data_IF_063111715480
#
_entry.id   IF_063111715480
#
_cell.length_a   1.000
_cell.length_b   1.000
_cell.length_c   1.000
_cell.angle_alpha   90.00
_cell.angle_beta   90.00
_cell.angle_gamma   90.00
#
_symmetry.space_group_name_H-M   'P 1'
#
loop_
_entity.id
_entity.type
_entity.pdbx_description
1 polymer ?
#
# COMPACT_ATOMS: atom_id res chain seq x y z
N UNK A 1 16.74 35.44 -17.52
CA UNK A 1 16.69 34.86 -15.57
C UNK A 1 16.66 33.74 -15.81
N UNK A 2 18.01 33.13 -15.17
CA UNK A 2 17.59 31.39 -14.87
C UNK A 2 17.30 31.45 -13.38
N UNK A 3 16.00 30.90 -12.93
CA UNK A 3 15.85 30.67 -11.68
C UNK A 3 16.91 29.64 -11.13
N UNK A 4 17.98 29.61 -10.21
CA UNK A 4 18.22 28.68 -9.21
C UNK A 4 17.27 27.08 -9.33
N UNK A 5 17.48 26.31 -9.14
CA UNK A 5 16.66 25.43 -8.47
C UNK A 5 16.53 25.26 -7.22
N UNK A 6 15.67 25.00 -6.84
CA UNK A 6 14.87 25.68 -5.48
C UNK A 6 15.90 24.68 -4.68
N UNK A 7 16.79 24.96 -3.69
CA UNK A 7 17.65 24.61 -2.76
C UNK A 7 16.62 23.74 -1.79
N UNK A 8 17.27 22.53 -1.63
CA UNK A 8 16.46 21.60 -0.11
C UNK A 8 16.61 22.59 0.97
N UNK A 9 15.31 22.77 1.50
CA UNK A 9 14.82 23.32 2.40
C UNK A 9 15.05 25.19 2.77
N UNK A 10 13.82 26.32 2.45
CA UNK A 10 14.07 27.09 3.03
C UNK A 10 14.22 27.52 4.12
N UNK A 11 15.80 27.65 4.61
CA UNK A 11 16.50 27.80 5.78
C UNK A 11 15.71 28.71 6.99
N UNK A 12 14.76 27.76 7.46
CA UNK A 12 14.21 28.56 8.92
C UNK A 12 15.38 28.95 10.32
N UNK A 13 15.64 29.67 10.55
CA UNK A 13 17.10 29.87 10.73
C UNK A 13 16.42 29.80 12.31
N UNK A 14 15.15 30.25 12.51
CA UNK A 14 14.74 30.06 14.20
C UNK A 14 14.41 29.05 14.49
N UNK A 15 14.29 27.74 13.63
CA UNK A 15 13.95 26.31 14.08
C UNK A 15 15.14 25.66 14.43
N UNK A 16 15.90 24.84 15.78
CA UNK A 16 16.58 24.32 15.62
C UNK A 16 16.89 23.36 14.94
N UNK A 17 17.89 22.64 14.01
CA UNK A 17 18.27 21.75 12.99
C UNK A 17 17.87 20.52 13.99
N UNK A 18 18.48 20.07 14.90
CA UNK A 18 17.62 18.82 15.46
C UNK A 18 16.06 18.34 15.73
N UNK A 19 15.43 19.98 15.91
CA UNK A 19 13.87 19.37 15.97
C UNK A 19 13.25 19.09 14.77
N UNK A 20 14.12 19.65 13.61
CA UNK A 20 13.92 19.61 12.28
C UNK A 20 13.95 18.10 11.56
N UNK A 21 15.16 17.39 12.18
CA UNK A 21 15.44 15.67 12.23
C UNK A 21 14.38 15.39 12.66
N UNK A 22 14.71 15.26 14.14
CA UNK A 22 13.30 14.53 15.34
C UNK A 22 12.29 14.68 14.38
N UNK A 23 11.79 15.84 13.72
CA UNK A 23 10.01 16.08 13.20
C UNK A 23 10.17 14.98 11.83
N UNK A 24 10.88 15.33 11.40
CA UNK A 24 11.16 13.87 9.51
C UNK A 24 11.23 12.85 10.06
N UNK A 25 11.99 12.35 11.24
CA UNK A 25 11.85 11.22 11.35
C UNK A 25 10.93 10.37 12.71
N UNK A 26 9.87 11.47 13.09
CA UNK A 26 8.78 11.28 13.42
C UNK A 26 7.60 11.38 12.17
N UNK A 27 7.79 11.78 11.40
CA UNK A 27 6.97 11.66 10.22
C UNK A 27 7.05 10.60 9.30
N UNK A 28 7.87 9.92 9.34
CA UNK A 28 8.60 8.66 8.56
C UNK A 28 7.87 7.63 9.28
N UNK A 29 8.34 7.94 10.44
CA UNK A 29 7.30 6.35 11.29
C UNK A 29 6.02 6.52 11.54
N UNK A 30 5.78 7.65 11.43
CA UNK A 30 4.20 7.69 11.72
C UNK A 30 3.06 7.43 10.15
N UNK A 31 4.37 7.83 9.35
CA UNK A 31 3.20 7.60 7.93
C UNK A 31 3.48 5.93 7.49
N UNK A 32 4.72 5.55 7.78
CA UNK A 32 5.07 3.92 7.66
C UNK A 32 4.09 2.84 8.50
N UNK A 33 3.82 3.77 10.14
CA UNK A 33 2.54 3.15 10.82
C UNK A 33 1.90 2.88 10.57
N UNK A 34 0.56 3.88 9.35
CA UNK A 34 -0.46 3.74 8.98
C UNK A 34 -0.34 3.28 7.65
N UNK A 35 0.45 3.09 6.98
CA UNK A 35 1.07 2.07 6.15
C UNK A 35 0.52 0.66 6.34
N UNK A 36 1.37 0.06 7.66
CA UNK A 36 1.03 -1.18 8.21
C UNK A 36 -0.30 -1.49 8.69
N UNK A 37 -0.85 -0.59 9.46
CA UNK A 37 -1.82 -0.51 9.84
C UNK A 37 -3.17 -0.66 8.90
N UNK A 38 -2.84 0.50 8.06
CA UNK A 38 -3.97 0.02 6.98
C UNK A 38 -4.04 -1.27 6.16
N UNK A 39 -3.04 -1.42 5.78
CA UNK A 39 -2.56 -3.14 4.93
C UNK A 39 -3.69 -4.28 5.68
N UNK A 40 -2.84 -4.30 7.07
CA UNK A 40 -3.11 -5.09 7.98
C UNK A 40 -4.49 -5.55 8.26
N UNK A 41 -5.34 -4.26 8.51
CA UNK A 41 -6.42 -4.30 8.79
C UNK A 41 -7.63 -4.39 7.88
N UNK A 42 -7.46 -3.62 6.24
CA UNK A 42 -7.80 -3.87 5.49
C UNK A 42 -7.99 -5.58 4.96
N UNK A 43 -6.68 -6.38 5.33
CA UNK A 43 -6.90 -8.15 5.28
C UNK A 43 -7.58 -8.53 6.11
N UNK A 44 -7.73 -8.29 7.21
CA UNK A 44 -8.37 -8.56 8.38
C UNK A 44 -9.87 -8.74 8.15
N UNK A 45 -10.60 -6.85 8.22
CA UNK A 45 -11.37 -6.85 8.37
C UNK A 45 -12.12 -6.68 6.79
N UNK A 46 -11.70 -6.11 5.94
CA UNK A 46 -12.69 -5.87 4.39
C UNK A 46 -12.86 -4.51 4.41
N UNK A 47 -14.15 -4.07 4.20
CA UNK A 47 -14.62 -2.75 3.91
C UNK A 47 -15.13 -2.49 5.28
N UNK A 48 -14.77 -3.07 6.54
CA UNK A 48 -15.34 -2.86 8.24
C UNK A 48 -14.01 -2.17 8.82
N UNK A 49 -12.57 -2.40 8.11
CA UNK A 49 -11.41 -1.91 8.58
C UNK A 49 -11.50 -0.64 9.67
N UNK A 50 -12.04 0.00 9.41
CA UNK A 50 -12.39 1.39 9.73
C UNK A 50 -13.03 1.82 11.16
N UNK A 51 -14.42 0.32 11.29
CA UNK A 51 -15.17 1.11 12.30
C UNK A 51 -14.58 1.02 13.54
N UNK A 52 -13.32 0.70 14.27
CA UNK A 52 -12.89 0.97 14.99
C UNK A 52 -12.10 2.20 15.20
N UNK A 53 -11.89 2.92 14.51
CA UNK A 53 -11.46 4.66 14.58
C UNK A 53 -12.38 5.47 15.01
N UNK A 54 -12.44 5.38 16.01
CA UNK A 54 -13.20 6.79 16.26
C UNK A 54 -12.39 8.16 15.50
N UNK A 55 -12.80 8.32 14.58
CA UNK A 55 -12.50 9.44 13.36
C UNK A 55 -13.28 10.41 14.28
N UNK A 56 -12.58 11.69 14.62
CA UNK A 56 -13.49 12.82 14.68
C UNK A 56 -14.05 13.59 13.24
N UNK A 57 -15.08 13.28 12.31
CA UNK A 57 -15.87 13.68 11.13
C UNK A 57 -15.65 15.03 11.10
N UNK A 58 -15.77 16.26 11.88
CA UNK A 58 -15.43 17.36 12.16
C UNK A 58 -13.92 17.89 11.26
N UNK A 59 -12.94 17.11 11.64
CA UNK A 59 -11.41 17.55 11.54
C UNK A 59 -12.06 16.94 9.81
N UNK A 60 -11.68 15.97 9.27
CA UNK A 60 -11.95 15.07 7.97
C UNK A 60 -13.02 16.19 7.03
N UNK A 61 -13.87 16.75 7.59
CA UNK A 61 -15.26 17.75 6.41
C UNK A 61 -14.35 18.82 6.92
N UNK A 62 -13.94 19.29 7.59
CA UNK A 62 -13.50 20.81 8.13
C UNK A 62 -12.49 20.76 6.84
N UNK A 63 -11.67 20.00 6.50
CA UNK A 63 -10.35 20.04 5.74
C UNK A 63 -10.91 20.03 4.50
N UNK A 64 -11.69 18.93 4.07
CA UNK A 64 -12.72 18.50 2.47
C UNK A 64 -13.12 20.24 2.32
N UNK A 65 -13.97 20.50 3.11
CA UNK A 65 -14.64 22.12 2.85
C UNK A 65 -13.25 23.58 2.45
N UNK A 66 -12.14 23.14 2.89
CA UNK A 66 -11.33 23.70 2.36
C UNK A 66 -10.77 23.61 0.62
N UNK A 67 -11.83 23.86 -0.40
CA UNK A 67 -11.43 24.01 -1.39
C UNK A 67 -10.51 24.38 -2.27
N UNK A 68 -9.98 25.28 -1.33
CA UNK A 68 -8.69 26.47 -1.93
C UNK A 68 -7.46 25.50 -1.21
N UNK A 69 -7.48 24.23 -0.60
CA UNK A 69 -6.17 23.83 -0.07
C UNK A 69 -6.36 22.23 -0.09
N UNK A 70 -6.61 22.02 -1.44
CA UNK A 70 -6.88 20.48 -1.17
C UNK A 70 -5.45 19.34 -0.68
N UNK A 71 -5.83 18.77 0.06
CA UNK A 71 -4.80 17.64 0.49
C UNK A 71 -5.36 16.29 -0.32
N UNK A 72 -4.54 15.19 -0.67
CA UNK A 72 -4.46 14.22 -1.55
C UNK A 72 -5.00 13.69 -0.30
N UNK A 73 -4.61 13.62 0.86
CA UNK A 73 -4.90 12.51 1.85
C UNK A 73 -6.14 12.19 2.30
N UNK A 74 -6.75 10.90 2.19
CA UNK A 74 -8.14 10.56 2.08
C UNK A 74 -8.82 9.56 3.07
N UNK A 75 -7.54 9.15 3.27
CA UNK A 75 -7.23 7.69 4.29
C UNK A 75 -8.06 8.17 6.03
N UNK A 76 -8.88 7.42 6.67
CA UNK A 76 -9.44 7.68 8.19
C UNK A 76 -8.24 8.11 8.85
N UNK A 77 -7.13 6.95 8.44
CA UNK A 77 -5.91 6.84 9.50
C UNK A 77 -4.83 8.20 9.27
N UNK A 78 -4.91 9.31 8.05
CA UNK A 78 -4.12 10.52 8.33
C UNK A 78 -4.70 11.42 9.07
N UNK A 79 -5.85 11.31 9.59
CA UNK A 79 -6.27 12.16 10.59
C UNK A 79 -5.99 11.55 12.47
N UNK A 80 -5.63 9.93 12.03
CA UNK A 80 -5.41 9.75 13.77
C UNK A 80 -4.12 10.03 14.44
N UNK A 81 -4.57 9.98 15.38
CA UNK A 81 -3.26 10.30 16.49
C UNK A 81 -2.49 9.23 16.94
N UNK A 82 -0.84 9.61 16.68
CA UNK A 82 -0.24 8.37 17.51
C UNK A 82 -0.98 7.12 18.87
N UNK A 83 -2.04 7.88 19.67
CA UNK A 83 -2.17 6.93 20.39
C UNK A 83 -3.66 6.41 19.91
N UNK A 84 -4.13 7.06 19.04
CA UNK A 84 -4.92 6.14 18.40
C UNK A 84 -4.70 5.10 17.36
N UNK A 85 -3.51 4.82 16.78
CA UNK A 85 -2.40 3.91 16.15
C UNK A 85 -2.35 2.89 17.27
N UNK A 86 -1.94 3.19 18.26
CA UNK A 86 -1.45 2.45 19.52
C UNK A 86 -2.37 1.83 19.56
N UNK A 87 -3.74 2.19 19.87
CA UNK A 87 -4.57 1.56 20.52
C UNK A 87 -5.47 0.64 19.25
N UNK A 88 -5.05 0.68 18.05
CA UNK A 88 -5.56 -0.27 16.78
C UNK A 88 -4.45 -1.03 16.89
N UNK A 89 -3.28 -1.29 17.12
CA UNK A 89 -2.18 -2.03 17.00
C UNK A 89 -2.54 -2.92 18.26
N UNK A 90 -2.92 -2.45 19.59
CA UNK A 90 -3.22 -3.21 20.99
C UNK A 90 -4.44 -3.99 20.61
N UNK A 91 -5.87 -3.59 20.22
CA UNK A 91 -7.05 -4.04 19.53
C UNK A 91 -6.76 -5.44 18.59
N UNK A 92 -5.38 -5.32 18.11
CA UNK A 92 -5.07 -6.24 16.72
C UNK A 92 -3.67 -7.13 16.74
N UNK A 93 -3.50 -7.38 17.95
CA UNK A 93 -1.85 -7.15 18.50
C UNK A 93 -1.14 -8.56 17.73
N UNK A 94 -2.21 -9.76 17.37
CA UNK A 94 -1.81 -10.53 16.17
C UNK A 94 -1.46 -10.37 14.92
N UNK A 95 -1.98 -9.47 14.70
CA UNK A 95 -1.54 -8.66 13.37
C UNK A 95 -0.32 -8.37 13.13
N UNK A 96 0.39 -7.63 14.38
CA UNK A 96 1.59 -6.93 14.58
C UNK A 96 2.56 -7.67 14.83
N UNK A 97 2.74 -8.56 15.90
CA UNK A 97 3.19 -8.58 16.42
C UNK A 97 4.63 -9.46 15.68
N UNK A 98 4.23 -9.77 14.45
CA UNK A 98 5.27 -10.39 13.79
C UNK A 98 6.35 -9.12 13.37
N UNK A 99 5.92 -8.01 12.98
CA UNK A 99 6.43 -6.68 12.63
C UNK A 99 6.98 -6.07 13.84
N UNK A 100 6.57 -6.06 15.21
CA UNK A 100 6.93 -5.03 15.99
C UNK A 100 7.49 -6.13 17.41
N UNK A 101 8.27 -5.19 18.02
CA UNK A 101 8.99 -5.90 19.12
C UNK A 101 8.17 -6.04 19.85
N UNK A 102 8.70 -7.23 20.73
CA UNK A 102 7.66 -7.97 21.86
C UNK A 102 6.47 -6.95 22.75
N UNK A 103 5.26 -7.17 22.61
CA UNK A 103 4.56 -6.09 23.41
C UNK A 103 4.97 -5.05 24.42
N UNK A 104 5.22 -5.93 25.53
CA UNK A 104 6.05 -4.90 26.77
C UNK A 104 7.10 -3.91 26.35
N UNK A 105 8.34 -4.51 25.52
CA UNK A 105 8.87 -3.42 25.22
C UNK A 105 8.41 -2.36 24.10
N UNK A 106 7.66 -2.92 23.26
CA UNK A 106 6.50 -2.28 22.25
C UNK A 106 6.01 -0.85 23.23
N UNK A 107 5.45 -1.04 24.09
CA UNK A 107 4.37 -0.29 24.81
C UNK A 107 5.57 0.23 25.58
N UNK A 108 6.48 0.25 26.07
CA UNK A 108 7.15 0.80 26.93
C UNK A 108 7.96 1.88 25.87
N UNK A 109 8.57 1.40 24.92
CA UNK A 109 9.65 2.12 23.92
C UNK A 109 8.19 3.53 23.08
N UNK A 110 7.34 2.64 22.99
CA UNK A 110 6.21 3.60 22.26
C UNK A 110 5.75 4.92 23.04
N UNK A 111 5.73 4.97 24.13
CA UNK A 111 5.78 5.80 25.57
C UNK A 111 6.51 6.48 25.09
N UNK A 112 7.87 6.26 25.11
CA UNK A 112 9.11 7.05 24.86
C UNK A 112 8.81 7.88 23.99
N UNK A 113 8.89 7.75 22.32
CA UNK A 113 8.27 8.24 21.20
C UNK A 113 7.70 9.15 21.54
N UNK A 114 6.11 9.02 22.06
CA UNK A 114 5.03 9.85 22.35
C UNK A 114 5.51 11.04 23.16
N UNK A 115 6.02 10.76 24.25
CA UNK A 115 7.15 12.28 24.81
C UNK A 115 7.85 13.24 24.11
N UNK A 116 8.60 12.40 22.83
CA UNK A 116 9.89 13.34 21.90
C UNK A 116 8.27 14.07 20.76
N UNK A 117 7.87 13.31 20.60
CA UNK A 117 6.62 13.90 19.57
C UNK A 117 5.70 14.86 19.98
N UNK A 118 5.27 14.55 21.16
CA UNK A 118 4.20 16.22 22.07
C UNK A 118 5.18 17.30 22.27
N UNK A 119 6.78 16.94 22.63
CA UNK A 119 7.46 17.74 22.66
C UNK A 119 7.83 18.67 21.15
N UNK A 120 8.09 18.12 20.14
CA UNK A 120 7.99 18.68 18.96
C UNK A 120 6.55 19.58 18.67
N UNK A 121 5.80 18.61 18.56
CA UNK A 121 4.55 19.19 18.10
C UNK A 121 4.25 20.34 19.04
N UNK A 122 4.60 20.95 20.12
CA UNK A 122 4.54 21.48 21.20
C UNK A 122 5.80 22.77 21.11
N UNK A 123 6.34 23.33 19.94
CA UNK A 123 7.54 23.63 19.56
C UNK A 123 8.61 23.97 21.14
N UNK A 124 8.57 22.13 21.93
CA UNK A 124 9.63 22.47 22.69
C UNK A 124 10.77 21.60 22.88
N UNK A 125 11.74 22.53 23.44
CA UNK A 125 13.62 22.27 22.73
C UNK A 125 14.10 20.59 22.70
N UNK A 126 13.61 19.95 23.36
CA UNK A 126 13.77 18.30 23.58
C UNK A 126 14.60 18.10 24.47
N UNK A 127 14.66 16.89 25.05
CA UNK A 127 15.46 16.31 25.54
C UNK A 127 17.12 16.47 24.61
N UNK A 128 18.15 16.37 24.74
CA UNK A 128 19.88 15.90 24.62
C UNK A 128 19.80 14.50 23.73
N UNK A 129 19.46 13.78 23.96
CA UNK A 129 18.86 12.50 23.55
C UNK A 129 17.90 12.15 22.72
N UNK A 130 17.08 12.83 22.50
CA UNK A 130 15.38 12.79 21.80
C UNK A 130 15.58 12.03 20.61
N UNK A 131 16.80 12.71 19.55
CA UNK A 131 17.26 12.37 18.38
C UNK A 131 17.40 11.09 18.56
N UNK A 132 18.94 10.54 19.37
CA UNK A 132 19.30 9.53 19.65
C UNK A 132 18.33 7.98 19.20
N UNK A 133 17.60 8.62 20.78
CA UNK A 133 16.77 7.35 21.26
C UNK A 133 15.57 6.95 20.19
N UNK A 134 15.18 8.26 19.05
CA UNK A 134 14.24 7.59 18.08
C UNK A 134 15.29 7.08 17.00
N UNK A 135 16.03 7.24 16.91
CA UNK A 135 16.64 6.48 15.59
C UNK A 135 17.08 5.06 16.21
N UNK A 136 17.65 4.76 17.68
CA UNK A 136 16.94 3.34 18.28
C UNK A 136 16.10 2.97 17.81
N UNK A 137 15.12 3.54 18.40
CA UNK A 137 13.77 2.41 18.10
C UNK A 137 13.68 2.45 16.67
N UNK A 138 13.87 3.50 15.98
CA UNK A 138 13.83 3.07 13.86
C UNK A 138 14.50 1.87 13.68
N UNK A 139 16.08 1.95 14.18
CA UNK A 139 16.75 1.02 14.16
C UNK A 139 16.02 -0.87 14.24
N UNK A 140 15.03 -0.42 15.76
CA UNK A 140 14.57 -1.77 15.97
C UNK A 140 13.20 -2.29 15.35
N UNK A 141 13.09 -1.86 14.67
CA UNK A 141 11.42 -1.09 13.60
C UNK A 141 12.13 -1.99 12.34
N UNK A 142 13.21 -1.57 11.51
CA UNK A 142 13.86 -1.46 10.53
C UNK A 142 13.12 -3.10 9.51
N UNK A 143 13.75 -4.00 10.78
CA UNK A 143 13.45 -5.52 9.90
C UNK A 143 11.71 -6.01 10.08
N UNK A 144 11.41 -4.81 11.24
CA UNK A 144 9.55 -5.34 10.60
C UNK A 144 9.06 -4.90 9.57
N UNK A 145 9.49 -3.50 9.64
CA UNK A 145 9.45 -2.43 8.24
C UNK A 145 9.64 -3.14 6.60
N UNK A 146 10.70 -4.06 6.61
CA UNK A 146 11.29 -4.58 5.35
C UNK A 146 10.42 -5.84 5.37
N UNK A 147 10.27 -6.71 6.17
CA UNK A 147 9.23 -8.13 6.41
C UNK A 147 7.69 -7.62 6.00
N UNK A 148 7.30 -6.17 6.54
CA UNK A 148 6.06 -5.76 5.86
C UNK A 148 6.08 -5.65 4.72
N UNK A 149 7.14 -4.97 3.91
CA UNK A 149 6.92 -4.87 3.01
C UNK A 149 7.11 -5.75 1.36
N UNK A 150 8.01 -6.78 1.93
CA UNK A 150 8.87 -7.78 0.94
C UNK A 150 7.12 -8.73 0.90
N UNK A 151 6.87 -9.15 2.22
CA UNK A 151 5.69 -9.87 2.39
C UNK A 151 4.68 -9.43 1.60
N UNK A 152 4.34 -8.10 1.13
CA UNK A 152 3.30 -7.49 0.33
C UNK A 152 3.66 -7.78 -1.02
N UNK A 153 4.63 -8.11 -1.67
CA UNK A 153 5.30 -8.46 -3.11
C UNK A 153 5.69 -9.59 -3.38
N UNK A 154 5.64 -10.66 -2.30
CA UNK A 154 5.62 -12.25 -2.04
C UNK A 154 4.60 -12.66 -2.86
N UNK A 155 4.55 -12.73 -3.81
CA UNK A 155 3.03 -13.44 -4.80
C UNK A 155 2.95 -15.13 -4.62
N UNK A 156 1.97 -15.51 -4.50
CA UNK A 156 2.09 -16.86 -4.50
C UNK A 156 0.86 -17.23 -5.61
N UNK A 157 1.09 -18.21 -6.31
CA UNK A 157 0.19 -18.73 -7.42
C UNK A 157 -0.89 -19.65 -6.61
N UNK A 158 -2.02 -19.44 -7.23
CA UNK A 158 -3.28 -20.13 -6.63
C UNK A 158 -3.59 -21.32 -7.56
N UNK A 159 -2.83 -22.28 -7.20
CA UNK A 159 -2.98 -23.71 -7.94
C UNK A 159 -4.18 -24.53 -7.09
N UNK A 160 -4.56 -25.50 -7.63
CA UNK A 160 -4.89 -25.54 -9.34
C UNK A 160 -5.72 -24.20 -9.18
N UNK A 161 -5.82 -23.22 -10.51
CA UNK A 161 -6.00 -22.39 -10.71
C UNK A 161 -7.96 -22.45 -10.79
N UNK A 162 -8.60 -23.60 -11.22
CA UNK A 162 -10.05 -23.97 -11.16
C UNK A 162 -10.18 -23.69 -9.97
N UNK A 163 -9.55 -24.16 -8.57
CA UNK A 163 -9.88 -24.18 -7.19
C UNK A 163 -10.63 -23.00 -6.38
N UNK A 164 -10.38 -21.91 -7.17
CA UNK A 164 -10.65 -20.36 -7.08
C UNK A 164 -11.66 -20.09 -8.13
N UNK A 165 -12.93 -19.19 -7.52
CA UNK A 165 -13.58 -18.81 -8.18
C UNK A 165 -13.46 -17.45 -9.40
N UNK A 166 -12.62 -16.48 -8.36
CA UNK A 166 -11.39 -15.44 -9.40
C UNK A 166 -10.95 -15.51 -9.87
N UNK A 167 -9.77 -16.92 -9.79
CA UNK A 167 -8.77 -17.05 -11.21
C UNK A 167 -9.51 -18.09 -11.64
N UNK A 168 -10.47 -18.43 -12.01
CA UNK A 168 -11.20 -19.54 -12.71
C UNK A 168 -11.68 -18.52 -13.61
N UNK A 169 -12.39 -17.84 -13.06
CA UNK A 169 -13.09 -16.61 -14.07
C UNK A 169 -12.49 -15.51 -15.04
N UNK A 170 -11.51 -15.20 -14.52
CA UNK A 170 -10.08 -13.89 -15.35
C UNK A 170 -9.27 -15.36 -15.81
N UNK A 171 -9.56 -16.55 -15.85
CA UNK A 171 -8.29 -17.57 -16.56
C UNK A 171 -8.28 -17.54 -17.82
N UNK A 172 -9.25 -17.19 -18.31
CA UNK A 172 -9.47 -16.88 -20.32
C UNK A 172 -8.69 -15.46 -20.67
N UNK A 173 -8.19 -14.19 -19.79
CA UNK A 173 -7.61 -13.27 -19.57
C UNK A 173 -6.18 -13.26 -19.45
N UNK A 174 -5.42 -14.77 -18.83
CA UNK A 174 -4.21 -14.18 -18.68
C UNK A 174 -3.72 -15.32 -19.95
N UNK A 175 -2.73 -14.56 -20.52
CA UNK A 175 -1.75 -14.98 -21.54
C UNK A 175 -1.08 -16.02 -21.39
N UNK A 176 -0.67 -16.54 -20.31
CA UNK A 176 0.06 -18.10 -19.86
C UNK A 176 -0.26 -18.34 -18.51
N UNK A 177 -1.58 -18.66 -18.39
CA UNK A 177 -2.00 -19.44 -17.42
C UNK A 177 -1.34 -20.56 -16.68
N UNK A 178 -1.71 -21.07 -15.81
CA UNK A 178 -0.72 -22.17 -15.22
C UNK A 178 -1.98 -23.37 -15.22
N UNK A 179 -0.64 -24.21 -16.25
CA UNK A 179 -1.41 -25.65 -16.75
C UNK A 179 -0.67 -26.50 -15.37
N UNK A 180 -1.07 -27.67 -15.56
CA UNK A 180 -0.52 -28.86 -14.92
C UNK A 180 0.29 -29.62 -15.96
N UNK A 181 1.41 -29.71 -15.83
CA UNK A 181 2.52 -30.92 -16.94
C UNK A 181 2.74 -32.16 -16.03
N UNK A 182 2.33 -32.43 -15.03
CA UNK A 182 2.79 -33.51 -14.23
C UNK A 182 1.96 -33.55 -13.24
N UNK A 183 1.32 -34.56 -12.24
CA UNK A 183 0.81 -34.42 -11.70
C UNK A 183 1.40 -33.46 -10.06
N UNK A 184 0.79 -32.76 -9.57
CA UNK A 184 1.43 -31.51 -8.89
C UNK A 184 2.63 -30.58 -9.20
N UNK A 185 2.98 -30.79 -10.70
CA UNK A 185 3.47 -29.77 -11.01
C UNK A 185 2.68 -28.78 -12.02
N UNK A 186 3.37 -27.57 -11.96
CA UNK A 186 2.81 -26.42 -12.69
C UNK A 186 3.69 -25.54 -13.78
N UNK A 187 3.28 -25.04 -14.71
CA UNK A 187 4.25 -24.34 -15.28
C UNK A 187 3.06 -23.18 -16.04
N UNK A 188 3.97 -22.29 -16.47
CA UNK A 188 2.88 -21.15 -16.81
C UNK A 188 2.82 -21.57 -18.76
N UNK A 189 1.73 -21.69 -19.33
CA UNK A 189 1.80 -22.16 -20.44
C UNK A 189 0.67 -21.58 -21.12
N UNK A 190 1.42 -21.43 -22.43
CA UNK A 190 -0.09 -20.22 -23.00
C UNK A 190 0.30 -19.36 -24.22
N UNK A 191 0.03 -18.88 -25.07
CA UNK A 191 -0.13 -17.78 -26.12
C UNK A 191 -0.57 -16.68 -25.80
N UNK A 192 0.22 -15.63 -26.17
CA UNK A 192 -0.15 -14.40 -25.91
C UNK A 192 -0.86 -14.04 -27.34
N UNK A 193 -2.49 -13.63 -27.41
CA UNK A 193 -2.97 -13.16 -27.97
C UNK A 193 -2.88 -11.49 -28.47
N UNK A 194 -2.36 -11.40 -29.30
CA UNK A 194 -2.07 -9.99 -30.02
C UNK A 194 -3.58 -9.14 -29.68
N UNK A 195 -4.89 -10.09 -30.08
CA UNK A 195 -5.32 -9.33 -30.53
C UNK A 195 -6.09 -9.04 -28.97
N UNK A 196 -6.23 -9.58 -28.01
CA UNK A 196 -6.56 -9.11 -26.90
C UNK A 196 -5.68 -7.69 -26.65
N UNK A 197 -6.69 -6.65 -25.80
CA UNK A 197 -6.48 -5.25 -25.84
C UNK A 197 -5.39 -5.36 -24.09
N UNK A 198 -6.37 -6.21 -23.29
CA UNK A 198 -6.05 -6.07 -21.71
C UNK A 198 -5.87 -7.45 -21.01
N UNK A 199 -4.85 -7.72 -20.65
CA UNK A 199 -4.49 -8.97 -20.19
C UNK A 199 -4.89 -8.88 -18.76
N UNK A 200 -4.98 -10.03 -18.21
CA UNK A 200 -5.31 -9.94 -16.22
C UNK A 200 -4.94 -11.32 -15.84
N UNK A 201 -3.49 -11.24 -15.11
CA UNK A 201 -3.06 -12.26 -13.80
C UNK A 201 -3.53 -12.16 -12.92
N UNK A 202 -4.15 -13.21 -12.22
CA UNK A 202 -4.41 -13.10 -10.63
C UNK A 202 -3.79 -13.92 -9.80
N UNK A 203 -3.15 -13.15 -8.90
CA UNK A 203 -2.55 -14.01 -8.14
C UNK A 203 -2.99 -13.82 -6.26
N UNK A 204 -2.31 -14.72 -5.47
CA UNK A 204 -2.04 -14.08 -4.06
C UNK A 204 -1.17 -13.84 -2.96
N UNK A 205 -1.80 -12.52 -2.27
CA UNK A 205 -0.85 -12.18 -1.13
C UNK A 205 -1.36 -12.91 -0.13
N UNK A 206 -0.51 -13.55 0.76
CA UNK A 206 -0.41 -13.85 2.44
C UNK A 206 -0.18 -13.06 3.05
N UNK A 207 -0.34 -12.66 4.08
CA UNK A 207 -0.03 -11.58 5.11
C UNK A 207 0.35 -12.63 5.84
N UNK A 208 2.31 -12.43 6.75
CA UNK A 208 2.36 -13.05 7.83
C UNK A 208 1.89 -13.49 8.74
N UNK A 209 0.84 -13.00 9.49
CA UNK A 209 -0.01 -13.46 10.41
C UNK A 209 -1.23 -14.14 10.11
N UNK A 210 -1.46 -14.61 8.82
CA UNK A 210 -2.46 -14.92 8.65
C UNK A 210 -2.61 -17.02 8.98
N UNK A 211 -3.37 -17.59 9.14
CA UNK A 211 -3.33 -19.05 9.03
C UNK A 211 -3.70 -19.28 7.59
N UNK A 212 -2.89 -20.64 7.67
CA UNK A 212 -2.99 -21.43 6.54
C UNK A 212 -4.08 -22.24 6.57
N UNK A 213 -5.00 -21.79 5.34
CA UNK A 213 -6.18 -21.81 4.60
C UNK A 213 -6.31 -22.59 3.37
N UNK A 214 -7.23 -23.55 3.45
CA UNK A 214 -7.29 -23.67 1.35
C UNK A 214 -8.24 -23.08 0.76
N UNK A 215 -8.58 -22.43 1.50
CA UNK A 215 -10.27 -21.34 0.72
C UNK A 215 -9.28 -20.07 0.78
N UNK A 216 -9.22 -19.43 -0.52
CA UNK A 216 -9.43 -17.65 -0.44
C UNK A 216 -10.19 -17.04 -0.59
N UNK A 217 -11.66 -17.88 -1.13
CA UNK A 217 -12.60 -17.12 -1.15
C UNK A 217 -13.36 -16.88 0.22
N UNK A 218 -13.10 -15.31 0.71
CA UNK A 218 -13.56 -14.93 2.35
C UNK A 218 -12.74 -14.91 3.19
N UNK A 219 -11.63 -15.95 3.11
CA UNK A 219 -10.44 -15.70 3.89
C UNK A 219 -9.64 -14.46 4.44
N UNK A 220 -9.50 -14.44 5.62
CA UNK A 220 -8.84 -13.11 6.17
C UNK A 220 -7.30 -13.61 5.91
N UNK A 221 -6.53 -12.22 6.42
CA UNK A 221 -5.35 -12.16 5.90
C UNK A 221 -4.62 -12.54 4.76
N UNK A 222 -5.46 -12.28 3.52
CA UNK A 222 -5.53 -12.45 1.97
C UNK A 222 -6.00 -11.52 1.37
N UNK A 223 -4.77 -11.18 -0.10
CA UNK A 223 -5.63 -10.06 -1.08
C UNK A 223 -5.38 -10.69 -2.19
N UNK A 224 -6.64 -10.60 -2.92
CA UNK A 224 -6.27 -10.61 -4.49
C UNK A 224 -4.94 -9.75 -4.90
N UNK A 225 -4.07 -10.38 -5.70
CA UNK A 225 -3.38 -9.31 -6.47
C UNK A 225 -3.56 -9.71 -7.98
N UNK A 226 -4.13 -8.47 -8.06
CA UNK A 226 -4.70 -8.59 -9.97
C UNK A 226 -3.83 -7.47 -10.76
N UNK A 227 -3.23 -8.24 -11.74
CA UNK A 227 -2.51 -7.35 -12.73
C UNK A 227 -3.00 -7.10 -13.86
N UNK A 228 -3.46 -5.91 -14.32
CA UNK A 228 -4.11 -5.52 -15.77
C UNK A 228 -2.55 -4.86 -16.46
N UNK A 229 -2.54 -5.79 -17.86
CA UNK A 229 -1.34 -5.60 -18.77
C UNK A 229 -1.75 -5.54 -19.89
N UNK A 230 -1.10 -3.89 -20.92
CA UNK A 230 -1.79 -3.77 -22.12
C UNK A 230 -1.03 -4.37 -22.78
N UNK A 231 -1.62 -5.23 -23.84
CA UNK A 231 -1.24 -6.29 -25.26
C UNK A 231 -0.99 -5.41 -26.05
N UNK A 232 0.39 -5.59 -26.72
CA UNK A 232 0.67 -5.29 -28.05
C UNK A 232 1.31 -3.55 -27.92
N UNK A 233 2.42 -3.89 -26.63
CA UNK A 233 2.84 -2.26 -26.69
C UNK A 233 1.31 -0.84 -26.57
N UNK A 234 0.61 -1.23 -25.91
CA UNK A 234 -0.31 -0.54 -24.99
C UNK A 234 -0.33 -0.12 -23.83
N UNK A 235 -0.31 0.98 -23.63
CA UNK A 235 -0.02 1.71 -22.24
C UNK A 235 -1.62 2.41 -21.42
N UNK A 236 -1.64 2.43 -20.42
CA UNK A 236 -2.95 2.95 -19.84
C UNK A 236 -2.37 4.52 -19.56
N UNK A 237 -4.14 5.28 -19.86
CA UNK A 237 -4.26 6.66 -19.25
C UNK A 237 -4.76 6.13 -17.95
N UNK A 238 -3.76 6.44 -17.31
CA UNK A 238 -3.85 6.18 -15.42
C UNK A 238 -4.51 7.37 -14.97
N UNK A 239 -4.79 8.63 -16.02
CA UNK A 239 -5.64 9.65 -14.90
C UNK A 239 -7.39 9.34 -15.88
N UNK A 240 -6.88 9.08 -16.39
CA UNK A 240 -8.42 8.63 -17.40
C UNK A 240 -9.23 7.53 -16.77
N UNK A 241 -8.53 6.45 -16.47
CA UNK A 241 -8.71 5.16 -15.61
C UNK A 241 -9.60 5.31 -14.18
N UNK A 242 -8.34 6.10 -13.14
CA UNK A 242 -8.85 6.59 -11.92
C UNK A 242 -9.84 6.99 -11.62
N UNK A 243 -9.94 8.18 -12.42
CA UNK A 243 -11.20 8.84 -12.54
C UNK A 243 -12.60 8.48 -12.29
N UNK A 244 -12.47 7.13 -13.59
CA UNK A 244 -13.54 5.98 -14.42
C UNK A 244 -13.65 5.40 -13.20
N UNK A 245 -12.93 4.49 -12.62
CA UNK A 245 -13.09 3.63 -11.67
C UNK A 245 -13.43 3.70 -10.33
N UNK A 246 -13.56 5.45 -9.81
CA UNK A 246 -13.56 6.31 -8.42
C UNK A 246 -14.02 5.43 -7.56
N UNK A 247 -15.79 4.88 -8.14
CA UNK A 247 -16.53 4.26 -7.52
C UNK A 247 -15.81 2.45 -6.50
N UNK A 248 -14.92 2.54 -7.13
CA UNK A 248 -14.79 1.21 -6.79
C UNK A 248 -13.41 1.57 -5.49
N UNK A 249 -12.84 2.36 -5.57
CA UNK A 249 -11.62 2.49 -4.82
C UNK A 249 -11.42 2.36 -3.20
N UNK A 250 -12.65 2.53 -2.61
CA UNK A 250 -12.78 2.30 -1.10
C UNK A 250 -13.00 1.23 -0.90
N UNK A 251 -12.88 0.12 -1.90
CA UNK A 251 -12.93 -1.32 -1.75
C UNK A 251 -11.46 -1.89 -2.15
N UNK A 252 -11.06 -1.53 -2.41
CA UNK A 252 -9.42 -2.14 -2.54
C UNK A 252 -8.21 -1.74 -1.47
N UNK A 253 -7.08 -2.36 -1.76
CA UNK A 253 -6.35 -2.05 -1.01
C UNK A 253 -5.01 -0.83 -1.59
N UNK A 254 -4.63 -1.18 -2.53
CA UNK A 254 -4.01 -0.32 -3.17
C UNK A 254 -4.08 -0.59 -4.79
N UNK A 255 -4.34 0.65 -5.28
CA UNK A 255 -3.62 0.90 -6.72
C UNK A 255 -2.75 1.05 -7.46
N UNK A 256 -1.48 -0.37 -7.35
CA UNK A 256 0.02 0.53 -8.02
C UNK A 256 -0.12 0.40 -9.57
N UNK A 257 0.78 1.30 -9.94
CA UNK A 257 1.06 2.07 -11.37
C UNK A 257 2.06 1.46 -11.51
N UNK A 258 2.42 1.03 -13.02
CA UNK A 258 3.56 0.83 -13.17
C UNK A 258 4.09 1.82 -14.52
N UNK A 259 5.05 1.54 -15.46
CA UNK A 259 5.16 2.25 -16.40
C UNK A 259 4.82 2.46 -17.37
N UNK A 260 3.38 2.58 -17.64
CA UNK A 260 2.12 2.73 -18.52
C UNK A 260 1.63 1.27 -19.14
N UNK A 261 2.15 0.58 -18.97
CA UNK A 261 2.05 -0.92 -19.57
C UNK A 261 1.05 -1.88 -18.75
N UNK A 262 1.14 -1.84 -17.19
CA UNK A 262 0.61 -2.54 -16.24
C UNK A 262 0.53 -1.32 -15.07
N UNK A 263 -1.00 -2.21 -14.79
CA UNK A 263 -0.93 -1.51 -12.53
C UNK A 263 -1.18 -2.92 -12.44
N UNK A 264 -1.54 -2.56 -11.20
CA UNK A 264 -2.10 -3.60 -10.41
C UNK A 264 -3.36 -3.06 -9.16
N UNK A 265 -4.12 -4.08 -8.77
CA UNK A 265 -4.51 -3.88 -7.83
C UNK A 265 -4.62 -4.95 -7.06
N UNK A 266 -5.08 -4.54 -5.37
CA UNK A 266 -5.16 -5.25 -4.36
C UNK A 266 -6.14 -5.71 -3.61
N UNK A 267 -7.10 -6.51 -3.81
CA UNK A 267 -8.62 -6.42 -2.97
C UNK A 267 -8.60 -7.54 -1.95
N UNK A 268 -9.38 -6.83 -0.65
CA UNK A 268 -9.12 -7.92 0.67
C UNK A 268 -9.86 -9.43 -0.04
N UNK A 269 -9.31 -10.31 0.18
CA UNK A 269 -10.10 -12.12 0.09
C UNK A 269 -11.33 -11.94 0.81
N UNK A 270 -11.33 -11.58 2.02
CA UNK A 270 -12.40 -10.94 2.99
C UNK A 270 -13.78 -10.79 2.18
N UNK A 271 -13.77 -9.71 1.86
CA UNK A 271 -14.92 -9.12 0.50
C UNK A 271 -15.70 -10.62 0.00
N UNK A 272 -15.13 -11.30 -0.37
CA UNK A 272 -15.94 -13.03 -1.03
C UNK A 272 -16.00 -12.43 -2.81
N UNK A 273 -15.08 -13.36 -3.39
CA UNK A 273 -15.34 -14.30 -4.84
C UNK A 273 -16.73 -13.16 -5.79
N UNK A 274 -17.52 -13.44 -5.28
CA UNK A 274 -18.33 -12.65 -5.93
C UNK A 274 -18.31 -11.20 -5.93
N UNK A 275 -17.50 -10.29 -5.21
CA UNK A 275 -17.72 -8.78 -4.91
C UNK A 275 -16.43 -8.43 -5.31
N UNK A 276 -14.94 -9.56 -5.39
CA UNK A 276 -13.63 -9.50 -6.02
C UNK A 276 -14.41 -9.55 -7.62
N UNK A 277 -14.67 -10.53 -8.25
CA UNK A 277 -15.29 -10.67 -9.80
C UNK A 277 -15.95 -9.41 -10.53
N UNK A 278 -16.42 -9.02 -9.61
CA UNK A 278 -17.63 -7.64 -10.07
C UNK A 278 -16.48 -6.77 -9.98
N UNK A 279 -15.66 -6.16 -9.17
CA UNK A 279 -14.35 -5.39 -9.08
C UNK A 279 -13.59 -5.00 -9.87
N UNK A 280 -13.20 -6.18 -10.41
CA UNK A 280 -12.13 -6.27 -11.43
C UNK A 280 -12.63 -7.00 -12.82
N UNK A 281 -14.09 -6.93 -12.96
CA UNK A 281 -14.65 -6.85 -14.20
C UNK A 281 -15.05 -5.46 -14.47
N UNK A 282 -15.87 -4.12 -13.78
CA UNK A 282 -15.43 -3.02 -13.99
C UNK A 282 -14.27 -2.41 -14.53
N UNK A 283 -13.03 -2.75 -13.83
CA UNK A 283 -11.83 -2.26 -13.75
C UNK A 283 -11.46 -3.00 -15.17
N UNK A 284 -11.69 -4.04 -15.56
CA UNK A 284 -10.86 -4.63 -16.97
C UNK A 284 -11.91 -3.74 -18.33
N UNK A 285 -12.80 -3.42 -17.99
CA UNK A 285 -13.84 -2.56 -18.87
C UNK A 285 -13.47 -1.14 -18.98
N UNK A 286 -13.09 -0.49 -18.10
CA UNK A 286 -12.78 0.61 -17.64
C UNK A 286 -11.48 0.64 -18.13
N UNK A 287 -10.32 -0.40 -18.22
CA UNK A 287 -8.51 -0.41 -19.10
C UNK A 287 -8.83 -0.59 -20.21
N UNK A 288 -9.73 -1.39 -20.69
CA UNK A 288 -9.95 -1.53 -21.73
C UNK A 288 -10.35 -0.34 -22.69
N UNK A 289 -11.33 0.96 -22.00
CA UNK A 289 -11.63 2.18 -22.88
C UNK A 289 -10.54 2.89 -22.67
N UNK A 290 -9.37 2.81 -22.13
CA UNK A 290 -8.81 3.60 -21.10
C UNK A 290 -7.05 3.30 -21.80
N UNK A 291 -6.68 2.30 -22.57
CA UNK A 291 -5.55 2.41 -23.26
C UNK A 291 -5.50 2.20 -24.24
N UNK A 292 -4.14 2.40 -25.03
CA UNK A 292 -3.49 3.10 -26.40
C UNK A 292 -2.09 2.29 -26.52
N UNK A 293 -1.75 2.55 -28.09
CA UNK A 293 -0.48 2.17 -28.05
C UNK A 293 0.35 3.37 -27.94
N UNK A 294 1.60 3.40 -27.32
CA UNK A 294 2.55 4.42 -26.90
C UNK A 294 3.73 3.94 -26.24
N UNK A 295 4.62 5.26 -26.41
CA UNK A 295 5.78 5.04 -25.32
C UNK A 295 5.73 4.56 -23.99
N UNK A 296 5.98 3.91 -23.09
CA UNK A 296 6.33 3.83 -22.02
C UNK A 296 6.46 4.66 -21.22
N UNK A 297 6.04 5.37 -19.70
CA UNK A 297 5.95 6.92 -19.05
C UNK A 297 7.26 6.32 -18.34
N UNK A 298 7.86 7.61 -18.16
CA UNK A 298 8.91 7.22 -17.01
C UNK A 298 8.39 7.04 -15.46
N UNK A 299 9.20 6.28 -14.79
CA UNK A 299 8.54 5.95 -13.56
C UNK A 299 7.97 7.06 -12.28
N UNK A 300 8.95 8.02 -12.76
CA UNK A 300 8.46 9.35 -12.03
C UNK A 300 7.60 10.26 -12.61
N UNK A 301 7.24 10.13 -14.30
CA UNK A 301 6.10 10.65 -14.46
C UNK A 301 5.15 9.96 -13.71
N UNK A 302 4.83 8.75 -13.39
CA UNK A 302 3.72 7.60 -13.32
C UNK A 302 3.93 7.93 -11.42
N UNK A 303 4.84 7.91 -10.43
CA UNK A 303 4.47 8.90 -9.35
C UNK A 303 4.21 10.06 -9.44
N UNK A 304 4.22 10.68 -10.27
CA UNK A 304 3.62 12.08 -10.18
C UNK A 304 2.36 12.12 -10.15
N UNK A 305 1.69 11.36 -10.88
CA UNK A 305 0.24 11.09 -10.94
C UNK A 305 -0.50 10.72 -9.84
N UNK A 306 0.37 9.05 -8.93
CA UNK A 306 0.06 8.97 -7.85
C UNK A 306 -0.01 9.98 -6.74
N UNK A 307 1.27 10.56 -7.03
CA UNK A 307 0.93 12.04 -5.41
C UNK A 307 -0.42 12.71 -5.96
N UNK A 308 -1.30 13.01 -7.03
CA UNK A 308 -2.08 13.90 -6.81
C UNK A 308 -3.46 12.94 -6.48
N UNK A 309 -3.38 11.31 -6.23
CA UNK A 309 -4.03 11.00 -5.47
C UNK A 309 -4.34 10.64 -4.28
N UNK A 310 -5.60 9.99 -3.69
CA UNK A 310 -4.86 9.49 -2.39
C UNK A 310 -3.99 8.37 -1.97
N UNK A 311 -3.90 8.53 -0.43
CA UNK A 311 -2.56 7.53 -0.23
C UNK A 311 -2.71 5.82 -0.95
N UNK A 312 -3.33 5.51 -1.06
CA UNK A 312 -3.70 3.92 -1.82
C UNK A 312 -3.99 3.84 -3.16
N UNK A 313 -2.86 5.26 -4.01
CA UNK A 313 -2.80 4.77 -4.99
C UNK A 313 -1.07 5.15 -4.99
N UNK A 314 -0.19 3.86 -5.40
CA UNK A 314 0.78 3.95 -5.38
C UNK A 314 1.56 4.03 -6.84
N UNK A 315 2.55 5.16 -6.60
CA UNK A 315 4.00 5.15 -7.90
C UNK A 315 4.67 4.18 -7.96
N UNK A 316 5.34 3.66 -8.91
CA UNK A 316 6.31 2.61 -9.43
C UNK A 316 7.29 2.51 -8.35
N UNK A 317 7.96 3.82 -7.48
CA UNK A 317 9.08 4.04 -6.60
C UNK A 317 8.46 3.54 -5.13
N UNK A 318 6.88 3.44 -5.17
CA UNK A 318 6.83 2.92 -3.47
C UNK A 318 7.33 1.63 -2.99
N UNK A 319 7.76 1.50 -1.78
CA UNK A 319 8.45 0.52 -1.25
C UNK A 319 7.35 -1.15 -1.79
N UNK A 320 5.83 -0.62 -1.13
CA UNK A 320 4.72 -1.57 -1.44
C UNK A 320 4.53 -1.84 -2.88
N UNK A 321 5.11 -1.26 -3.69
CA UNK A 321 5.34 -1.63 -5.17
C UNK A 321 6.39 -2.08 -5.80
N UNK A 322 7.21 -2.19 -5.11
CA UNK A 322 8.62 -2.92 -5.87
C UNK A 322 9.47 -3.82 -5.15
N UNK A 323 9.64 -3.38 -3.82
CA UNK A 323 10.45 -4.03 -2.35
C UNK A 323 10.04 -5.77 -2.81
N UNK A 324 10.80 -6.62 -3.15
CA UNK A 324 10.66 -8.01 -3.08
C UNK A 324 11.95 -8.47 -1.56
N UNK A 325 11.10 -9.94 -0.95
CA UNK A 325 11.94 -10.89 0.04
C UNK A 325 13.67 -11.04 -0.46
N UNK A 326 13.94 -10.77 -1.90
CA UNK A 326 15.19 -11.08 -2.23
C UNK A 326 16.23 -9.63 -2.43
N UNK A 327 15.91 -8.54 -2.25
CA UNK A 327 16.33 -7.19 -1.68
C UNK A 327 17.29 -7.03 -0.48
N UNK A 328 18.43 -6.26 -0.62
CA UNK A 328 19.17 -6.15 0.75
C UNK A 328 18.39 -5.19 1.52
N UNK A 329 18.44 -5.42 2.93
CA UNK A 329 17.43 -4.81 4.13
C UNK A 329 17.86 -3.73 4.48
N UNK A 330 17.33 -2.39 4.01
CA UNK A 330 17.20 -1.36 5.14
C UNK A 330 16.56 -0.32 4.77
N UNK A 331 15.46 -0.08 5.38
CA UNK A 331 14.09 0.58 5.38
C UNK A 331 14.67 2.40 5.96
N UNK A 332 14.93 2.21 7.03
CA UNK A 332 14.64 3.62 7.84
C UNK A 332 16.59 4.18 7.64
N UNK A 333 17.49 3.17 6.58
CA UNK A 333 18.84 3.84 7.24
C UNK A 333 19.25 4.70 8.35
N UNK A 334 18.75 4.01 9.30
CA UNK A 334 19.02 4.59 10.56
C UNK A 334 20.38 3.97 11.38
#
# INVERSE_FOLDING_TARGET
>A
MTQAPPTLIEEARDVPERALRIYARLWQFETWLRSIIYVELRALLGDDWRASLKTNPRSFEADKFLKHMPTPEMNALSYASLGQLAGLIDAHWECFAIYLPPKPLWDTKLKEIEQIRHRIAHFRAGHPDDHSRLLQFLRDLDRGFWTFCTSYNDLLPILPPDRDKVTRHFIGYDPLPWGEIEPGQWARIGFVDKSEVVNVVVNLLRRPWAQDSEAVDGATGRLYDVVFMGGDRRIFDYRSLLERTKANHERLVHIALGTGEAFRLTIPAVLGSAVVIEIVEDWLEAARNNVRRGPYIAATAADAIAAEWPEYVLGPTHPLAYLGPDMPCSFFDA
#
